data_IF_780218943479
#
_entry.id   IF_780218943479
#
_cell.length_a   1.000
_cell.length_b   1.000
_cell.length_c   1.000
_cell.angle_alpha   90.00
_cell.angle_beta   90.00
_cell.angle_gamma   90.00
#
_symmetry.space_group_name_H-M   'P 1'
#
loop_
_entity.id
_entity.type
_entity.pdbx_description
1 polymer ?
#
# COMPACT_ATOMS: atom_id res chain seq x y z
N UNK A 1 4.11 -11.71 -2.89
CA UNK A 1 2.89 -11.11 -2.61
C UNK A 1 2.03 -10.93 -3.22
N UNK A 2 0.98 -11.40 -3.48
CA UNK A 2 0.11 -10.57 -4.03
C UNK A 2 -0.42 -9.11 -3.96
N UNK A 3 0.05 -8.53 -4.69
CA UNK A 3 -0.13 -6.99 -4.97
C UNK A 3 -1.54 -6.46 -5.62
N UNK A 4 -2.59 -6.18 -4.96
CA UNK A 4 -3.79 -5.27 -5.76
C UNK A 4 -3.21 -4.01 -6.32
N UNK A 5 -4.10 -3.58 -7.27
CA UNK A 5 -4.33 -2.27 -7.89
C UNK A 5 -5.72 -1.74 -7.28
N UNK A 6 -5.62 -0.55 -6.46
CA UNK A 6 -6.60 -0.48 -5.87
C UNK A 6 -7.24 1.11 -6.19
N UNK A 7 -8.61 1.76 -6.02
CA UNK A 7 -8.83 2.97 -6.38
C UNK A 7 -9.92 3.13 -5.39
N UNK A 8 -9.39 4.69 -4.76
CA UNK A 8 -10.55 4.94 -3.58
C UNK A 8 -11.03 6.50 -3.73
N UNK A 9 -11.64 7.21 -3.10
CA UNK A 9 -12.28 8.52 -3.20
C UNK A 9 -11.24 9.09 -2.10
N UNK A 10 -10.91 10.46 -2.52
CA UNK A 10 -10.04 10.85 -1.65
C UNK A 10 -10.35 12.92 -2.18
N UNK A 11 -10.85 13.45 -1.20
CA UNK A 11 -11.53 14.41 -1.35
C UNK A 11 -12.58 14.88 -2.04
N UNK A 12 -12.30 15.42 -3.26
CA UNK A 12 -12.92 15.40 -4.70
C UNK A 12 -12.46 14.98 -5.90
N UNK A 13 -11.49 13.70 -5.75
CA UNK A 13 -10.73 13.02 -6.44
C UNK A 13 -10.36 11.51 -6.23
N UNK A 14 -10.20 10.62 -7.45
CA UNK A 14 -9.95 9.26 -7.47
C UNK A 14 -8.85 9.23 -7.27
N UNK A 15 -7.86 8.47 -5.85
CA UNK A 15 -6.61 8.00 -5.56
C UNK A 15 -5.97 6.76 -6.04
N UNK A 16 -5.57 6.25 -7.08
CA UNK A 16 -4.93 5.02 -7.29
C UNK A 16 -3.61 4.85 -6.25
N UNK A 17 -3.72 3.39 -6.01
CA UNK A 17 -2.70 2.76 -4.90
C UNK A 17 -2.70 1.34 -5.26
N UNK A 18 -1.61 0.96 -4.95
CA UNK A 18 -1.12 -0.80 -4.09
C UNK A 18 -1.37 -1.23 -2.88
N UNK A 19 -2.35 -2.32 -3.17
CA UNK A 19 -2.96 -2.95 -1.56
C UNK A 19 -2.19 -4.20 -1.09
N UNK A 20 -1.33 -4.25 -0.09
CA UNK A 20 -0.65 -5.57 0.08
C UNK A 20 -1.53 -5.97 1.43
N UNK A 21 -1.62 -7.17 1.26
CA UNK A 21 -2.39 -7.89 1.88
C UNK A 21 -1.31 -9.42 2.46
N UNK A 22 -1.17 -9.69 3.53
CA UNK A 22 0.02 -11.05 3.93
C UNK A 22 -1.59 -11.71 4.16
N UNK A 23 -1.54 -13.16 3.82
CA UNK A 23 -2.42 -14.35 3.78
C UNK A 23 -2.18 -14.22 5.56
N UNK A 24 -1.48 -14.00 6.24
CA UNK A 24 -1.27 -14.76 7.78
C UNK A 24 -1.98 -13.20 8.30
N UNK A 25 -2.12 -12.37 7.85
CA UNK A 25 -2.41 -10.85 8.70
C UNK A 25 -3.90 -11.08 9.03
N UNK A 26 -4.28 -10.74 10.39
CA UNK A 26 -5.46 -10.64 11.01
C UNK A 26 -6.64 -9.76 10.85
N UNK A 27 -7.58 -9.73 10.54
CA UNK A 27 -8.57 -9.09 9.89
C UNK A 27 -8.94 -7.58 10.49
N UNK A 28 -8.56 -7.59 11.57
CA UNK A 28 -8.37 -6.19 12.34
C UNK A 28 -7.03 -5.87 12.54
N UNK A 29 -6.27 -5.20 12.40
CA UNK A 29 -5.09 -4.68 13.08
C UNK A 29 -4.11 -3.14 12.59
N UNK A 30 -3.04 -2.97 12.84
CA UNK A 30 -2.18 -1.54 12.42
C UNK A 30 -2.36 -1.71 10.80
N UNK A 31 -2.12 -0.92 10.22
CA UNK A 31 -1.88 -0.48 8.32
C UNK A 31 -0.72 0.49 8.48
N UNK A 32 0.09 -0.05 6.83
CA UNK A 32 1.15 0.87 6.78
C UNK A 32 0.45 2.01 5.63
N UNK A 33 0.45 3.39 5.57
CA UNK A 33 0.12 3.91 4.83
C UNK A 33 1.43 4.72 4.33
N UNK A 34 2.14 4.42 2.75
CA UNK A 34 2.93 5.08 2.50
C UNK A 34 2.46 5.70 0.96
N UNK A 35 3.42 6.66 0.92
CA UNK A 35 3.30 8.16 0.02
C UNK A 35 4.69 8.47 -0.28
N UNK A 36 5.37 9.33 -1.01
CA UNK A 36 5.97 9.71 -1.85
C UNK A 36 5.78 11.40 -1.46
N UNK A 37 6.97 12.14 -1.14
CA UNK A 37 7.08 13.44 -1.40
C UNK A 37 6.92 14.05 -2.70
N UNK A 38 6.76 15.25 -2.73
CA UNK A 38 6.03 16.35 -4.13
C UNK A 38 6.57 15.70 -5.46
N UNK A 39 6.35 15.36 -6.41
CA UNK A 39 6.46 15.24 -7.67
C UNK A 39 7.04 13.56 -7.59
N UNK A 40 6.77 12.62 -6.50
CA UNK A 40 6.75 11.46 -6.74
C UNK A 40 5.47 10.13 -6.99
N UNK A 41 5.90 9.18 -7.40
CA UNK A 41 4.56 8.51 -8.14
C UNK A 41 5.02 6.95 -7.15
N UNK A 42 4.26 6.10 -6.70
CA UNK A 42 3.94 4.82 -6.29
C UNK A 42 4.95 3.71 -7.20
N UNK A 43 5.34 4.11 -8.33
CA UNK A 43 6.47 2.93 -9.07
C UNK A 43 7.93 3.69 -8.81
N UNK A 44 7.78 4.62 -8.21
CA UNK A 44 8.86 5.35 -7.88
C UNK A 44 9.63 4.19 -6.48
N UNK A 45 9.54 2.93 -6.44
CA UNK A 45 10.11 2.34 -5.54
C UNK A 45 9.23 1.54 -4.47
N UNK A 46 8.11 2.19 -3.88
CA UNK A 46 7.01 2.22 -2.96
C UNK A 46 7.04 0.60 -2.66
N UNK A 47 6.60 0.01 -3.72
CA UNK A 47 6.60 -1.54 -4.12
C UNK A 47 7.57 -2.20 -3.42
N UNK A 48 8.82 -1.89 -3.18
CA UNK A 48 10.13 -2.48 -2.89
C UNK A 48 10.20 -2.17 -1.12
N UNK A 49 9.39 -1.47 -0.77
CA UNK A 49 9.24 -1.12 1.07
C UNK A 49 8.13 -1.73 0.88
N UNK A 50 6.74 -1.54 0.36
CA UNK A 50 5.34 -2.47 0.97
C UNK A 50 5.85 -4.20 0.97
N UNK A 51 7.04 -4.64 0.05
CA UNK A 51 6.97 -6.04 0.07
C UNK A 51 7.78 -6.50 1.20
N UNK A 52 8.61 -5.62 1.96
CA UNK A 52 9.53 -5.96 3.36
C UNK A 52 8.69 -5.80 4.36
N UNK A 53 7.82 -4.58 4.60
CA UNK A 53 6.76 -4.43 5.64
C UNK A 53 5.07 -5.75 5.22
N UNK A 54 5.45 -5.87 4.70
CA UNK A 54 3.96 -7.27 4.02
C UNK A 54 4.84 -8.83 4.71
N UNK A 55 6.21 -8.75 3.85
CA UNK A 55 6.86 -10.06 4.66
C UNK A 55 7.24 -10.23 6.08
N UNK A 56 6.91 -9.06 6.62
CA UNK A 56 6.61 -8.82 8.30
C UNK A 56 5.81 -9.47 8.42
N UNK A 57 4.39 -9.39 8.15
CA UNK A 57 3.17 -9.75 8.68
C UNK A 57 2.47 -8.09 8.59
N UNK A 58 3.12 -7.25 8.39
CA UNK A 58 2.18 -5.92 8.05
C UNK A 58 1.23 -5.74 6.64
N UNK A 59 0.47 -4.99 6.72
CA UNK A 59 -0.67 -4.36 5.80
C UNK A 59 -0.46 -2.89 5.64
#
# INVERSE_FOLDING_TARGET
MPRTDVTFPSGGESCAAWLYVPDSAPTTGPMIVMAHGLGGVRQMRLDAFAERFSSAGYR
#
